data_IF_248003181587
#
_entry.id   IF_248003181587
#
_cell.length_a   1.000
_cell.length_b   1.000
_cell.length_c   1.000
_cell.angle_alpha   90.00
_cell.angle_beta   90.00
_cell.angle_gamma   90.00
#
_symmetry.space_group_name_H-M   'P 1'
#
loop_
_entity.id
_entity.type
_entity.pdbx_description
1 polymer ?
#
# COMPACT_ATOMS: atom_id res chain seq x y z
N UNK A 1 -60.32 -0.99 6.79
CA UNK A 1 -59.25 -0.21 7.88
C UNK A 1 -57.85 -0.68 7.29
N UNK A 2 -57.23 0.35 7.35
CA UNK A 2 -55.79 0.00 7.03
C UNK A 2 -54.73 -0.57 7.71
N UNK A 3 -53.54 -0.94 7.32
CA UNK A 3 -52.71 -1.17 8.12
C UNK A 3 -51.42 -1.81 7.72
N UNK A 4 -50.82 -0.92 6.90
CA UNK A 4 -49.29 -0.99 6.36
C UNK A 4 -48.70 -0.54 7.58
N UNK A 5 -47.81 -1.44 7.96
CA UNK A 5 -46.63 -1.76 9.16
C UNK A 5 -45.31 -1.53 8.13
N UNK A 6 -45.36 -0.10 7.71
CA UNK A 6 -44.10 0.99 7.76
C UNK A 6 -43.13 0.90 9.45
N UNK A 7 -42.10 0.43 8.80
CA UNK A 7 -41.20 0.14 10.10
C UNK A 7 -39.78 0.98 9.98
N UNK A 8 -39.64 2.34 10.03
CA UNK A 8 -39.19 3.36 10.60
C UNK A 8 -38.17 3.18 9.74
N UNK A 9 -37.47 4.30 8.79
CA UNK A 9 -35.97 4.59 8.29
C UNK A 9 -36.23 5.49 9.82
N UNK A 10 -34.51 4.71 10.07
CA UNK A 10 -33.64 4.79 10.80
C UNK A 10 -32.69 5.93 10.43
N UNK A 11 -33.20 7.38 10.68
CA UNK A 11 -32.09 8.75 10.29
C UNK A 11 -31.15 8.89 11.54
N UNK A 12 -30.11 8.08 10.75
CA UNK A 12 -28.81 8.59 11.86
C UNK A 12 -28.44 9.51 10.96
N UNK A 13 -28.52 11.25 12.03
CA UNK A 13 -28.18 11.94 11.34
C UNK A 13 -27.14 12.20 12.67
N UNK A 14 -25.83 11.52 12.31
CA UNK A 14 -24.88 11.81 12.97
C UNK A 14 -23.98 12.75 12.42
N UNK A 15 -24.02 14.02 12.53
CA UNK A 15 -23.35 15.02 12.10
C UNK A 15 -22.01 15.07 12.75
N UNK A 16 -21.36 14.34 13.28
CA UNK A 16 -19.86 14.85 13.89
C UNK A 16 -18.60 14.35 12.73
N UNK A 17 -18.64 15.06 12.09
CA UNK A 17 -16.88 14.95 11.23
C UNK A 17 -16.34 15.56 12.09
N UNK A 18 -15.33 14.93 13.03
CA UNK A 18 -13.64 15.18 13.19
C UNK A 18 -13.18 14.59 11.21
N UNK A 19 -12.93 15.27 10.55
CA UNK A 19 -12.33 15.26 9.05
C UNK A 19 -10.87 15.11 9.64
N UNK A 20 -10.50 13.86 10.92
CA UNK A 20 -9.03 13.66 11.30
C UNK A 20 -8.36 12.96 9.84
N UNK A 21 -8.05 14.29 9.03
CA UNK A 21 -7.15 14.40 7.69
C UNK A 21 -5.66 14.43 8.53
N UNK A 22 -5.08 13.12 9.01
CA UNK A 22 -4.00 13.74 9.65
C UNK A 22 -3.23 12.22 8.66
N UNK A 23 -3.43 12.20 7.44
CA UNK A 23 -2.70 12.31 6.23
C UNK A 23 -2.33 14.05 6.15
N UNK A 24 -0.76 13.94 6.68
CA UNK A 24 0.17 14.67 5.53
C UNK A 24 0.13 14.61 3.81
N UNK A 25 -1.09 14.85 3.53
CA UNK A 25 -1.06 14.62 2.25
C UNK A 25 -1.04 16.45 1.53
N UNK A 26 -0.16 16.44 0.76
CA UNK A 26 0.19 18.06 0.01
C UNK A 26 -0.78 18.29 -1.01
N UNK A 27 -1.76 19.17 -0.35
CA UNK A 27 -3.28 19.83 -0.87
C UNK A 27 -3.18 20.19 -2.77
N UNK A 28 -3.13 19.68 -3.60
CA UNK A 28 -3.14 19.39 -4.80
C UNK A 28 -2.54 20.52 -5.16
N UNK A 29 -1.13 20.77 -5.36
CA UNK A 29 -0.71 21.92 -6.07
C UNK A 29 -1.05 21.88 -7.92
N UNK A 30 -1.70 22.34 -7.95
CA UNK A 30 -2.34 22.66 -9.46
C UNK A 30 -1.08 23.51 -9.56
N UNK A 31 0.23 23.12 -10.30
CA UNK A 31 1.49 23.53 -10.90
C UNK A 31 2.36 22.47 -11.19
N UNK A 32 2.67 22.44 -12.39
CA UNK A 32 3.78 21.59 -13.12
C UNK A 32 4.66 21.50 -12.50
N UNK A 33 4.94 20.07 -12.32
CA UNK A 33 5.59 18.72 -11.74
C UNK A 33 6.30 19.15 -10.02
N UNK A 34 5.31 19.28 -9.80
CA UNK A 34 5.24 18.66 -8.02
C UNK A 34 6.05 16.93 -8.09
N UNK A 35 7.41 16.95 -7.88
CA UNK A 35 8.43 15.71 -7.46
C UNK A 35 7.53 14.69 -6.56
N UNK A 36 7.06 14.20 -6.23
CA UNK A 36 6.67 13.33 -5.17
C UNK A 36 7.57 12.58 -4.71
N UNK A 37 7.89 13.22 -3.52
CA UNK A 37 9.35 13.46 -3.15
C UNK A 37 8.94 11.22 -2.22
N UNK A 38 10.19 10.72 -2.36
CA UNK A 38 10.30 9.29 -1.77
C UNK A 38 9.96 9.41 -0.26
N UNK A 39 9.77 8.39 0.36
CA UNK A 39 9.64 8.00 1.41
C UNK A 39 10.97 8.78 2.53
N UNK A 40 11.12 9.74 3.55
CA UNK A 40 12.05 10.28 4.10
C UNK A 40 13.07 8.90 4.52
N UNK A 41 13.23 7.77 5.02
CA UNK A 41 13.66 6.60 5.37
C UNK A 41 14.51 6.70 3.66
N UNK A 42 14.23 6.34 2.84
CA UNK A 42 14.81 6.14 1.35
C UNK A 42 16.23 7.06 1.17
N UNK A 43 16.28 7.99 1.60
CA UNK A 43 17.18 9.22 1.80
C UNK A 43 18.44 8.50 2.59
N UNK A 44 18.62 7.88 3.19
CA UNK A 44 19.04 7.20 4.45
C UNK A 44 19.39 5.29 4.20
N UNK A 45 18.26 5.11 3.37
CA UNK A 45 18.28 3.42 3.44
C UNK A 45 17.96 3.09 1.84
N UNK A 46 18.68 1.97 1.14
CA UNK A 46 18.53 1.60 -0.24
C UNK A 46 16.76 0.79 -0.22
N UNK A 47 16.29 1.69 -1.39
CA UNK A 47 14.80 1.05 -1.65
C UNK A 47 14.37 0.83 -3.00
N UNK A 48 13.35 0.25 -3.15
CA UNK A 48 13.46 -0.26 -4.96
C UNK A 48 13.30 0.94 -5.63
N UNK A 49 13.37 1.75 -6.50
CA UNK A 49 12.95 2.80 -7.50
C UNK A 49 12.01 2.61 -8.75
N UNK A 50 11.28 3.41 -8.15
CA UNK A 50 9.81 3.74 -9.41
C UNK A 50 9.93 4.96 -10.04
N UNK A 51 8.74 5.04 -10.34
CA UNK A 51 8.50 6.24 -11.37
C UNK A 51 7.09 6.31 -10.52
N UNK A 52 6.48 7.50 -10.95
CA UNK A 52 5.16 7.70 -10.75
C UNK A 52 4.56 8.57 -11.53
N UNK A 53 3.55 7.39 -11.82
CA UNK A 53 2.71 7.06 -13.46
C UNK A 53 1.22 8.04 -12.72
N UNK A 54 1.07 8.06 -11.33
CA UNK A 54 -0.15 8.86 -11.36
C UNK A 54 -0.17 9.36 -9.57
N UNK A 55 -0.75 10.55 -9.54
CA UNK A 55 -1.39 10.84 -8.20
C UNK A 55 -2.93 11.76 -7.94
N UNK A 56 -3.17 10.32 -7.48
CA UNK A 56 -4.58 10.74 -6.42
C UNK A 56 -5.16 11.15 -5.37
N UNK A 57 -5.98 11.57 -5.08
CA UNK A 57 -6.24 11.63 -3.80
C UNK A 57 -6.15 11.24 -2.92
N UNK A 58 -5.00 11.02 -1.95
CA UNK A 58 -4.80 10.57 -0.93
C UNK A 58 -4.22 8.61 -1.36
N UNK A 59 -3.60 8.78 -2.69
CA UNK A 59 -2.86 7.39 -3.29
C UNK A 59 -1.91 8.14 -4.31
N UNK A 60 -0.59 7.16 -4.52
CA UNK A 60 0.21 7.17 -5.54
C UNK A 60 0.16 5.90 -6.13
N UNK A 61 -0.23 5.96 -8.05
CA UNK A 61 0.32 5.03 -8.75
C UNK A 61 1.81 4.93 -9.00
N UNK A 62 2.29 3.69 -8.55
CA UNK A 62 3.58 3.75 -8.97
C UNK A 62 4.14 2.38 -9.22
N UNK A 63 5.02 2.37 -10.53
CA UNK A 63 5.64 1.74 -11.50
C UNK A 63 6.95 1.33 -10.92
N UNK A 64 6.90 0.18 -10.58
CA UNK A 64 8.05 -0.95 -10.07
C UNK A 64 8.92 -1.77 -11.42
N UNK A 65 10.15 -1.27 -11.96
CA UNK A 65 10.85 -2.12 -12.51
C UNK A 65 11.43 -3.59 -12.10
N UNK A 66 11.70 -4.79 -12.65
CA UNK A 66 12.02 -6.02 -11.85
C UNK A 66 12.74 -5.58 -11.04
N UNK A 67 12.56 -6.66 -9.51
CA UNK A 67 13.43 -6.40 -8.28
C UNK A 67 13.42 -7.82 -7.96
N UNK A 68 14.81 -7.61 -7.74
CA UNK A 68 14.86 -8.87 -6.55
C UNK A 68 14.56 -8.61 -5.06
N UNK A 69 13.88 -10.03 -4.65
CA UNK A 69 13.51 -10.06 -3.19
C UNK A 69 13.78 -10.88 -2.78
N UNK A 70 14.73 -10.26 -0.90
CA UNK A 70 14.44 -12.06 -0.43
C UNK A 70 13.19 -12.26 -0.18
N UNK A 71 12.94 -13.36 0.46
CA UNK A 71 11.60 -13.93 0.80
C UNK A 71 12.00 -15.34 1.74
N UNK A 72 10.56 -15.19 2.92
CA UNK A 72 10.56 -16.38 3.95
C UNK A 72 9.21 -17.31 3.43
N UNK A 73 9.18 -18.07 4.12
CA UNK A 73 7.78 -18.85 4.28
C UNK A 73 6.79 -17.59 5.22
N UNK A 74 5.40 -18.47 4.53
CA UNK A 74 4.37 -16.80 5.31
C UNK A 74 4.69 -17.37 6.71
N UNK A 75 4.09 -16.04 7.38
CA UNK A 75 4.35 -16.22 9.08
C UNK A 75 2.83 -16.41 9.05
N UNK A 76 2.20 -17.41 10.08
CA UNK A 76 0.79 -17.53 10.20
C UNK A 76 0.00 -17.16 11.46
N UNK A 77 0.34 -16.39 11.51
CA UNK A 77 -0.26 -14.93 12.52
C UNK A 77 -1.47 -13.90 12.18
N UNK A 78 -2.80 -14.17 13.61
CA UNK A 78 -3.54 -12.96 13.09
C UNK A 78 -3.40 -11.32 13.37
N UNK A 79 -1.97 -11.33 13.95
CA UNK A 79 -1.56 -9.95 14.30
C UNK A 79 -0.08 -10.01 13.15
N UNK A 80 -0.11 -8.72 12.45
CA UNK A 80 0.33 -8.03 11.48
C UNK A 80 2.33 -7.81 12.57
N UNK A 81 1.43 -7.01 13.59
CA UNK A 81 2.35 -6.32 14.51
C UNK A 81 3.62 -7.43 14.94
N UNK A 82 2.75 -8.74 15.51
CA UNK A 82 3.71 -9.97 16.01
C UNK A 82 3.63 -10.74 15.15
N UNK A 83 3.48 -11.20 14.03
CA UNK A 83 4.33 -11.25 12.69
C UNK A 83 5.34 -10.57 12.41
N UNK A 84 5.29 -9.50 12.48
CA UNK A 84 6.90 -8.44 11.74
C UNK A 84 8.00 -8.50 13.14
N UNK A 85 7.45 -8.99 14.52
CA UNK A 85 8.35 -9.26 14.89
C UNK A 85 8.59 -10.77 15.19
N UNK A 86 8.39 -11.06 14.77
CA UNK A 86 9.05 -12.71 14.28
C UNK A 86 9.36 -12.67 13.01
N UNK A 87 9.18 -12.16 11.92
CA UNK A 87 10.30 -11.68 10.74
C UNK A 87 9.65 -10.87 10.01
N UNK A 88 9.97 -11.21 8.51
CA UNK A 88 9.65 -10.53 6.99
C UNK A 88 9.17 -11.05 6.19
N UNK A 89 8.40 -11.07 5.37
CA UNK A 89 7.48 -11.74 4.08
C UNK A 89 8.43 -11.25 2.96
N UNK A 90 8.72 -9.98 2.34
CA UNK A 90 9.71 -9.65 1.45
C UNK A 90 10.95 -8.90 2.43
N UNK A 91 12.18 -8.56 1.78
CA UNK A 91 13.24 -7.89 2.06
C UNK A 91 13.34 -6.98 0.49
N UNK A 92 14.14 -6.10 0.59
CA UNK A 92 14.37 -5.66 -0.60
C UNK A 92 15.98 -5.83 -1.02
N UNK A 93 16.44 -6.29 -2.12
CA UNK A 93 18.01 -6.89 -1.83
C UNK A 93 18.55 -5.83 -2.22
N UNK A 94 19.55 -5.69 -1.71
CA UNK A 94 20.45 -4.70 -2.28
C UNK A 94 20.70 -4.04 -3.77
N UNK A 95 21.49 -3.13 -3.88
CA UNK A 95 21.57 -2.55 -5.64
C UNK A 95 22.10 -3.22 -5.86
N UNK A 96 23.53 -3.46 -5.10
CA UNK A 96 24.79 -4.57 -5.46
C UNK A 96 24.52 -5.90 -6.18
N UNK A 97 23.66 -6.24 -5.23
CA UNK A 97 23.07 -7.74 -4.49
C UNK A 97 21.72 -7.94 -5.98
N UNK A 98 21.54 -7.04 -6.91
CA UNK A 98 20.14 -7.29 -7.70
C UNK A 98 20.16 -8.31 -8.76
N UNK A 99 21.55 -8.59 -9.67
CA UNK A 99 21.43 -9.11 -10.21
C UNK A 99 22.04 -10.99 -9.98
N UNK A 100 22.36 -11.34 -8.92
CA UNK A 100 22.92 -12.57 -8.07
C UNK A 100 23.01 -12.34 -6.52
N UNK A 101 21.50 -12.64 -6.17
CA UNK A 101 21.37 -12.48 -4.73
C UNK A 101 22.48 -13.45 -3.77
N UNK A 102 22.81 -13.39 -2.60
CA UNK A 102 23.55 -14.62 -2.23
C UNK A 102 22.26 -15.52 -1.57
N UNK A 103 22.73 -16.75 -1.40
CA UNK A 103 21.65 -18.10 -1.16
C UNK A 103 21.83 -17.80 0.35
N UNK A 104 20.57 -17.89 1.25
CA UNK A 104 20.72 -18.30 2.38
C UNK A 104 19.56 -19.32 2.72
N UNK A 105 20.39 -20.09 4.10
CA UNK A 105 19.11 -20.83 4.65
C UNK A 105 17.87 -20.52 4.84
N UNK A 106 16.73 -21.17 4.69
CA UNK A 106 15.30 -20.23 5.44
C UNK A 106 14.94 -19.17 4.31
N UNK A 107 15.63 -18.80 3.63
CA UNK A 107 15.19 -17.87 2.57
C UNK A 107 15.57 -18.18 1.17
N UNK A 108 14.47 -17.66 -0.06
CA UNK A 108 14.85 -17.88 -1.37
C UNK A 108 14.30 -16.61 -2.07
N UNK A 109 14.97 -16.56 -3.37
CA UNK A 109 15.02 -15.36 -4.19
C UNK A 109 13.41 -15.32 -4.72
N UNK A 110 12.76 -13.92 -4.58
CA UNK A 110 12.01 -14.05 -5.44
C UNK A 110 11.92 -12.82 -6.13
N UNK A 111 12.01 -13.01 -7.64
CA UNK A 111 11.97 -11.55 -8.58
C UNK A 111 10.90 -11.51 -8.94
N UNK A 112 10.29 -10.28 -8.42
CA UNK A 112 8.83 -9.29 -9.18
C UNK A 112 9.22 -8.75 -10.48
N UNK A 113 8.40 -9.73 -11.51
CA UNK A 113 8.70 -8.43 -12.98
C UNK A 113 8.49 -7.56 -12.64
N UNK A 114 8.29 -6.38 -13.77
CA UNK A 114 7.62 -5.03 -14.04
C UNK A 114 6.15 -4.91 -13.52
N UNK A 115 5.95 -4.27 -12.31
CA UNK A 115 4.43 -4.52 -11.85
C UNK A 115 4.14 -3.06 -11.52
N UNK A 116 2.80 -2.71 -11.47
CA UNK A 116 2.48 -1.59 -10.69
C UNK A 116 1.72 -1.96 -9.08
N UNK A 117 2.15 -0.31 -8.72
CA UNK A 117 1.59 -0.25 -7.07
C UNK A 117 0.41 0.65 -6.86
N UNK A 118 -0.66 0.44 -6.44
CA UNK A 118 -1.03 1.25 -6.00
C UNK A 118 -1.08 1.49 -4.13
N UNK A 119 -0.59 2.91 -4.37
CA UNK A 119 0.35 2.95 -2.42
C UNK A 119 -0.40 4.15 -2.08
N UNK A 120 -0.90 3.87 -0.71
CA UNK A 120 -1.35 4.97 0.46
C UNK A 120 -0.08 4.62 1.71
N UNK A 121 0.14 6.33 1.65
CA UNK A 121 1.58 6.17 3.03
C UNK A 121 0.49 6.81 4.46
N UNK A 122 0.86 6.58 5.12
CA UNK A 122 0.18 6.75 6.28
C UNK A 122 1.65 6.90 7.93
N UNK A 123 1.34 7.52 9.05
CA UNK A 123 2.32 8.14 9.55
C UNK A 123 2.13 6.96 11.35
N UNK A 124 3.08 7.24 11.82
CA UNK A 124 2.41 6.75 13.52
C UNK A 124 3.62 5.13 13.25
N UNK A 125 3.09 4.83 14.43
CA UNK A 125 3.46 2.94 14.39
C UNK A 125 2.16 2.61 14.18
N UNK A 126 2.78 1.04 13.75
CA UNK A 126 1.20 0.42 12.95
C UNK A 126 0.88 -0.90 13.85
N UNK A 127 -0.18 -0.57 14.47
CA UNK A 127 -1.44 -1.29 15.11
C UNK A 127 -1.74 -2.40 13.72
N UNK A 128 -2.40 -3.07 14.61
CA UNK A 128 -3.20 -4.34 13.59
C UNK A 128 -4.87 -3.70 13.59
N UNK A 129 -5.12 -2.77 13.92
CA UNK A 129 -6.43 -1.87 13.77
C UNK A 129 -6.15 -0.73 12.47
N UNK A 130 -4.88 -0.38 12.32
CA UNK A 130 -4.62 0.42 11.42
C UNK A 130 -4.64 0.57 10.16
N UNK A 131 -4.12 -1.09 10.24
CA UNK A 131 -3.85 -1.37 8.61
C UNK A 131 -4.71 -1.20 7.68
N UNK A 132 -6.16 -1.96 8.66
CA UNK A 132 -7.15 -2.61 7.85
C UNK A 132 -8.21 -1.04 7.38
N UNK A 133 -7.92 -0.30 8.23
CA UNK A 133 -8.48 1.07 7.73
C UNK A 133 -7.78 2.08 6.97
N UNK A 134 -6.27 1.86 6.75
CA UNK A 134 -5.87 2.56 6.02
C UNK A 134 -5.62 2.00 4.26
N UNK A 135 -6.08 0.63 4.61
CA UNK A 135 -6.28 -0.36 3.30
C UNK A 135 -7.42 -0.41 2.60
N UNK A 136 -8.38 0.27 3.47
CA UNK A 136 -10.21 0.24 3.36
C UNK A 136 -10.19 2.15 3.05
N UNK A 137 -9.19 2.77 3.17
CA UNK A 137 -9.15 4.34 2.57
C UNK A 137 -8.64 4.30 1.58
N UNK A 138 -7.90 3.54 1.12
CA UNK A 138 -6.86 2.97 -0.66
C UNK A 138 -7.95 3.03 -1.46
N UNK A 139 -8.95 1.84 -1.28
CA UNK A 139 -9.71 1.05 -1.79
C UNK A 139 -10.48 2.01 -1.66
N UNK A 140 -11.47 3.04 -1.06
CA UNK A 140 -12.42 4.09 -0.74
C UNK A 140 -11.82 5.11 -2.21
N UNK A 141 -10.53 5.25 -2.08
CA UNK A 141 -10.05 6.58 -2.68
C UNK A 141 -9.60 6.10 -4.29
N UNK A 142 -9.73 4.83 -4.54
CA UNK A 142 -9.14 4.13 -6.28
C UNK A 142 -10.69 4.29 -6.73
N UNK A 143 -11.71 4.24 -5.84
CA UNK A 143 -13.07 3.52 -5.86
C UNK A 143 -13.94 4.20 -7.49
N UNK A 144 -14.26 3.68 -8.58
CA UNK A 144 -14.69 4.82 -9.69
C UNK A 144 -13.30 4.69 -10.46
N UNK A 145 -11.94 4.52 -10.48
CA UNK A 145 -11.02 5.26 -11.12
C UNK A 145 -10.72 3.84 -12.46
N UNK A 146 -9.49 4.02 -12.87
CA UNK A 146 -9.09 3.08 -14.16
C UNK A 146 -8.48 2.02 -13.33
N UNK A 147 -7.86 2.47 -11.90
CA UNK A 147 -6.67 1.76 -11.53
C UNK A 147 -7.42 0.55 -10.32
N UNK A 148 -8.70 0.89 -9.38
CA UNK A 148 -9.37 0.07 -9.41
C UNK A 148 -9.82 -0.92 -10.00
N UNK A 149 -10.28 -0.56 -11.78
CA UNK A 149 -10.76 -2.11 -12.19
C UNK A 149 -9.00 -2.48 -12.42
N UNK A 150 -8.41 -1.99 -12.81
CA UNK A 150 -7.09 -2.93 -13.41
C UNK A 150 -6.66 -3.80 -11.93
N UNK A 151 -6.71 -3.36 -11.01
CA UNK A 151 -6.20 -3.93 -9.43
C UNK A 151 -7.64 -5.41 -9.45
N UNK A 152 -9.13 -5.08 -9.60
CA UNK A 152 -9.68 -6.09 -9.61
C UNK A 152 -9.52 -6.99 -10.61
N UNK A 153 -9.02 -6.66 -11.86
CA UNK A 153 -8.28 -7.88 -12.92
C UNK A 153 -7.36 -7.83 -12.37
N UNK A 154 -6.66 -7.91 -12.28
CA UNK A 154 -5.38 -8.69 -11.42
C UNK A 154 -5.61 -9.49 -10.49
N UNK A 155 -6.43 -9.38 -9.87
CA UNK A 155 -6.76 -10.25 -8.13
C UNK A 155 -8.16 -11.22 -8.56
N UNK A 156 -8.43 -11.01 -10.07
CA UNK A 156 -10.02 -11.81 -10.49
C UNK A 156 -9.79 -13.26 -9.85
N UNK A 157 -8.62 -13.77 -9.89
CA UNK A 157 -8.68 -15.21 -9.61
C UNK A 157 -8.81 -15.39 -7.32
N UNK A 158 -8.64 -14.56 -7.03
CA UNK A 158 -8.51 -14.37 -5.41
C UNK A 158 -9.59 -14.16 -4.80
N UNK A 159 -9.87 -15.02 -3.71
CA UNK A 159 -11.13 -14.84 -2.68
C UNK A 159 -11.27 -13.45 -1.73
N UNK A 160 -9.35 -12.67 -1.90
CA UNK A 160 -9.48 -12.43 -0.97
C UNK A 160 -8.40 -10.86 -1.47
N UNK A 161 -8.91 -9.39 -1.36
CA UNK A 161 -7.48 -8.49 -1.51
C UNK A 161 -6.52 -8.65 -0.85
N UNK A 162 -5.41 -9.34 -1.31
CA UNK A 162 -4.02 -9.05 -1.08
C UNK A 162 -3.33 -7.51 -0.98
N UNK A 163 -2.58 -7.28 -0.22
CA UNK A 163 -2.10 -6.01 0.19
C UNK A 163 -0.36 -6.50 0.98
N UNK A 164 0.13 -5.43 0.50
CA UNK A 164 1.32 -5.53 1.11
C UNK A 164 1.32 -4.19 2.34
N UNK A 165 2.00 -4.72 3.63
CA UNK A 165 2.07 -3.05 4.44
C UNK A 165 3.97 -3.25 4.44
N UNK A 166 4.33 -1.82 3.81
CA UNK A 166 5.84 -1.52 3.50
C UNK A 166 5.87 -0.67 4.43
N UNK A 167 7.33 -1.65 6.07
CA UNK A 167 7.17 -0.45 6.73
C UNK A 167 8.16 -0.24 6.50
N UNK A 168 8.94 0.86 6.64
CA UNK A 168 10.54 1.37 6.53
C UNK A 168 11.05 1.64 7.95
N UNK A 169 11.83 0.56 7.99
CA UNK A 169 13.25 0.39 8.87
C UNK A 169 12.63 0.93 10.65
N UNK A 170 11.15 -0.21 10.47
CA UNK A 170 10.41 -0.65 11.59
C UNK A 170 11.46 -1.69 12.35
N UNK A 171 11.66 -1.98 14.07
CA UNK A 171 11.38 -0.70 14.95
C UNK A 171 12.25 0.05 14.96
N UNK A 172 13.44 0.12 14.34
CA UNK A 172 14.57 0.89 14.88
C UNK A 172 14.50 2.28 14.28
N UNK A 173 13.76 2.97 13.68
CA UNK A 173 13.49 4.09 13.25
C UNK A 173 11.97 4.77 14.55
N UNK A 174 12.60 6.00 15.62
CA UNK A 174 11.62 6.40 15.96
C UNK A 174 11.19 7.83 15.74
N UNK A 175 11.32 8.79 14.47
CA UNK A 175 10.96 9.88 13.76
C UNK A 175 10.24 9.68 12.21
N UNK A 176 9.79 10.49 12.20
CA UNK A 176 9.28 10.93 10.93
C UNK A 176 8.89 8.98 9.84
N UNK A 177 8.45 8.40 10.84
CA UNK A 177 8.13 7.31 10.16
C UNK A 177 7.16 7.30 8.99
N UNK A 178 7.47 6.74 8.20
CA UNK A 178 6.38 6.47 6.87
C UNK A 178 6.03 4.99 6.62
N UNK A 179 5.05 4.73 6.87
CA UNK A 179 4.40 2.90 6.49
C UNK A 179 3.48 3.44 5.35
N UNK A 180 3.19 2.04 4.33
CA UNK A 180 2.61 2.34 3.23
C UNK A 180 1.80 1.13 3.09
N UNK A 181 0.76 1.06 2.75
CA UNK A 181 -0.05 0.09 1.74
C UNK A 181 -0.27 -0.35 0.29
N UNK A 182 0.50 -1.39 -0.06
CA UNK A 182 0.29 -1.14 -0.97
C UNK A 182 -0.87 -2.79 -1.84
N UNK A 183 -1.39 -2.20 -2.89
CA UNK A 183 -2.32 -3.03 -3.96
C UNK A 183 -1.22 -3.02 -5.03
N UNK A 184 -0.61 -4.10 -5.14
CA UNK A 184 0.28 -4.70 -6.36
C UNK A 184 -0.51 -5.28 -7.96
N UNK A 185 -0.84 -4.54 -8.95
CA UNK A 185 -1.55 -4.96 -10.30
C UNK A 185 -0.52 -4.72 -11.43
N UNK A 186 -1.38 -5.18 -12.36
CA UNK A 186 -0.41 -5.45 -14.07
C UNK A 186 -1.34 -4.67 -14.67
N UNK A 187 -0.54 -3.93 -15.59
CA UNK A 187 -1.42 -3.31 -16.52
C UNK A 187 -0.49 -3.52 -18.06
N UNK A 188 -1.41 -3.93 -19.02
CA UNK A 188 -0.78 -4.23 -20.33
C UNK A 188 -0.41 -2.82 -21.01
N UNK A 189 0.78 -3.15 -21.21
CA UNK A 189 1.36 -1.74 -21.62
C UNK A 189 0.71 -1.49 -23.46
N UNK A 190 -0.64 -0.58 -23.13
CA UNK A 190 -1.61 0.29 -23.91
C UNK A 190 -2.45 0.42 -23.48
N UNK A 191 -3.03 0.52 -22.19
CA UNK A 191 -4.22 1.21 -21.27
C UNK A 191 -3.80 2.98 -20.96
N UNK A 192 -2.43 3.12 -20.78
CA UNK A 192 -1.77 4.12 -20.27
C UNK A 192 -2.08 5.15 -21.15
N UNK A 193 -3.33 6.01 -21.96
CA UNK A 193 -3.28 6.96 -22.48
C UNK A 193 -4.24 7.88 -21.45
#
# INVERSE_FOLDING_TARGET
MAASLNLFKLSCLLSLLPNSNLGIWPESRSGNNAAVSPPPSCSRIECPSYDVVHVGNGYEIRRYNSTAWASTSPIEDISLVEATRTGFLHFFVPKENQADPPPAKGLHVQRWESTYAAVRQFSGFVEDSDVGEEAAALTSSLSGTIWSAAIDKSHKSETVTEYIVAQYNSPFEFKNRVNEIWFLFDMEDGNAM
#
